data_IF_162960716286
#
_entry.id   IF_162960716286
#
_cell.length_a   1.000
_cell.length_b   1.000
_cell.length_c   1.000
_cell.angle_alpha   90.00
_cell.angle_beta   90.00
_cell.angle_gamma   90.00
#
_symmetry.space_group_name_H-M   'P 1'
#
loop_
_entity.id
_entity.type
_entity.pdbx_description
1 polymer ?
#
# COMPACT_ATOMS: atom_id res chain seq x y z
N UNK A 1 -11.26 5.12 -15.65
CA UNK A 1 -11.88 5.81 -14.06
C UNK A 1 -12.84 6.77 -15.40
N UNK A 2 -13.89 6.83 -14.71
CA UNK A 2 -15.04 8.18 -15.05
C UNK A 2 -13.70 9.51 -14.57
N UNK A 3 -14.50 10.53 -15.70
CA UNK A 3 -13.39 11.20 -16.16
C UNK A 3 -14.39 12.72 -15.04
N UNK A 4 -15.21 12.46 -14.02
CA UNK A 4 -16.14 13.36 -13.48
C UNK A 4 -15.61 13.38 -11.82
N UNK A 5 -14.69 12.61 -11.46
CA UNK A 5 -13.84 12.97 -10.28
C UNK A 5 -12.44 13.52 -10.37
N UNK A 6 -11.67 14.31 -10.21
CA UNK A 6 -11.20 15.44 -10.25
C UNK A 6 -9.96 14.85 -9.57
N UNK A 7 -9.57 13.64 -8.40
CA UNK A 7 -8.76 14.04 -7.67
C UNK A 7 -9.14 12.06 -7.27
N UNK A 8 -8.73 11.17 -8.33
CA UNK A 8 -8.84 9.83 -7.80
C UNK A 8 -7.87 9.23 -6.48
N UNK A 9 -6.43 9.45 -7.32
CA UNK A 9 -5.80 9.23 -5.58
C UNK A 9 -6.47 9.65 -4.18
N UNK A 10 -6.55 10.86 -4.00
CA UNK A 10 -6.90 11.66 -3.15
C UNK A 10 -8.42 11.10 -2.79
N UNK A 11 -9.42 10.61 -3.77
CA UNK A 11 -10.44 9.33 -2.41
C UNK A 11 -10.51 8.40 -1.97
N UNK A 12 -9.23 7.55 -2.65
CA UNK A 12 -8.46 6.61 -1.67
C UNK A 12 -8.38 6.72 -0.88
N UNK A 13 -7.61 7.99 -0.46
CA UNK A 13 -6.94 8.41 0.83
C UNK A 13 -7.74 9.05 1.42
N UNK A 14 -9.73 9.54 0.69
CA UNK A 14 -10.52 10.34 1.68
C UNK A 14 -11.05 9.24 2.11
N UNK A 15 -11.35 7.81 1.82
CA UNK A 15 -12.46 6.63 1.96
C UNK A 15 -10.63 6.33 3.34
N UNK A 16 -9.79 5.93 3.28
CA UNK A 16 -9.30 5.54 4.23
C UNK A 16 -9.01 6.42 5.59
N UNK A 17 -9.11 8.05 5.51
CA UNK A 17 -9.44 8.58 6.45
C UNK A 17 -10.92 8.40 7.26
N UNK A 18 -12.39 8.24 6.44
CA UNK A 18 -13.29 7.99 6.71
C UNK A 18 -13.32 6.87 7.80
N UNK A 19 -12.55 5.70 7.43
CA UNK A 19 -12.43 4.41 8.36
C UNK A 19 -11.59 4.89 9.63
N UNK A 20 -10.91 5.56 9.56
CA UNK A 20 -10.29 5.97 11.30
C UNK A 20 -11.43 6.71 12.00
N UNK A 21 -11.96 7.45 11.44
CA UNK A 21 -13.04 8.07 12.33
C UNK A 21 -14.40 7.26 12.38
N UNK A 22 -13.93 5.72 12.25
CA UNK A 22 -14.98 4.92 12.87
C UNK A 22 -16.36 4.31 11.65
N UNK A 23 -15.99 5.09 10.28
CA UNK A 23 -17.17 5.08 9.54
C UNK A 23 -17.17 3.86 8.88
N UNK A 24 -18.58 3.13 8.71
CA UNK A 24 -17.89 2.33 7.66
C UNK A 24 -17.98 2.91 6.31
N UNK A 25 -17.74 2.29 5.10
CA UNK A 25 -17.05 2.77 3.87
C UNK A 25 -18.28 1.21 2.73
N UNK A 26 -18.77 1.59 2.50
CA UNK A 26 -19.02 0.27 1.22
C UNK A 26 -18.38 1.04 -0.51
N UNK A 27 -17.27 0.02 -0.46
CA UNK A 27 -16.81 -0.05 -1.94
C UNK A 27 -17.19 -0.58 -2.64
N UNK A 28 -17.74 0.14 -3.72
CA UNK A 28 -18.41 -0.76 -5.25
C UNK A 28 -17.57 -0.71 -6.07
N UNK A 29 -17.47 -2.13 -6.35
CA UNK A 29 -16.45 -2.34 -7.35
C UNK A 29 -17.05 -2.63 -8.70
N UNK A 30 -15.97 -1.94 -9.98
CA UNK A 30 -16.51 -1.49 -10.96
C UNK A 30 -17.43 -0.46 -11.17
N UNK A 31 -18.20 0.24 -10.31
CA UNK A 31 -19.26 1.01 -10.65
C UNK A 31 -18.36 2.53 -10.56
N UNK A 32 -18.13 3.29 -12.02
CA UNK A 32 -17.71 4.45 -12.21
C UNK A 32 -16.37 4.18 -12.25
N UNK A 33 -15.48 3.06 -12.46
CA UNK A 33 -14.34 2.83 -11.76
C UNK A 33 -13.92 2.70 -10.48
N UNK A 34 -14.87 2.73 -9.65
CA UNK A 34 -14.73 2.04 -8.04
C UNK A 34 -15.35 3.16 -7.58
N UNK A 35 -16.62 3.18 -6.27
CA UNK A 35 -17.53 4.46 -5.51
C UNK A 35 -17.47 4.12 -4.36
N UNK A 36 -16.97 5.11 -3.69
CA UNK A 36 -17.05 4.81 -1.73
C UNK A 36 -18.48 5.52 -1.60
N UNK A 37 -19.40 4.60 -0.76
CA UNK A 37 -20.80 5.30 -0.71
C UNK A 37 -20.52 5.13 0.91
N UNK A 38 -21.69 6.37 1.41
CA UNK A 38 -21.48 6.56 2.96
C UNK A 38 -22.80 6.89 3.23
N UNK A 39 -23.04 6.52 4.59
CA UNK A 39 -23.81 7.87 5.05
C UNK A 39 -23.13 9.71 4.93
N UNK A 40 -24.34 10.02 4.93
CA UNK A 40 -24.27 11.75 4.80
C UNK A 40 -23.46 12.00 6.58
N UNK A 41 -22.28 12.37 6.42
CA UNK A 41 -21.28 13.26 7.48
C UNK A 41 -20.97 14.43 7.06
N UNK A 42 -21.38 16.09 7.71
CA UNK A 42 -21.21 16.93 7.31
C UNK A 42 -19.34 17.33 7.00
N UNK A 43 -18.87 16.76 7.95
CA UNK A 43 -17.42 16.88 8.19
C UNK A 43 -16.71 15.80 7.57
N UNK A 44 -17.01 14.67 6.73
CA UNK A 44 -17.14 14.08 5.53
C UNK A 44 -16.84 14.76 4.56
N UNK A 45 -18.09 15.63 4.22
CA UNK A 45 -18.19 16.61 2.60
C UNK A 45 -17.23 17.81 2.99
N UNK A 46 -17.10 18.07 4.19
CA UNK A 46 -15.26 19.06 4.38
C UNK A 46 -14.59 18.50 4.10
N UNK A 47 -14.05 17.45 4.59
CA UNK A 47 -12.61 17.10 3.71
C UNK A 47 -12.46 16.45 2.77
N UNK A 48 -13.69 16.01 1.93
CA UNK A 48 -14.40 15.91 0.65
C UNK A 48 -13.44 17.36 -0.33
N UNK A 49 -13.78 18.43 0.13
CA UNK A 49 -13.87 19.83 -0.28
C UNK A 49 -12.44 20.06 -0.14
N UNK A 50 -11.61 19.73 1.27
CA UNK A 50 -10.51 20.36 1.40
C UNK A 50 -9.38 19.30 0.45
N UNK A 51 -9.77 17.88 0.61
CA UNK A 51 -8.97 17.43 -0.46
C UNK A 51 -9.01 17.40 -1.90
N UNK A 52 -10.08 18.40 -2.35
CA UNK A 52 -10.37 18.68 -4.06
C UNK A 52 -11.10 17.25 -4.32
N UNK A 53 -11.48 16.50 -3.79
CA UNK A 53 -12.07 15.09 -4.08
C UNK A 53 -13.83 15.26 -4.76
N UNK A 54 -14.15 15.15 -5.52
CA UNK A 54 -15.67 14.94 -5.86
C UNK A 54 -16.66 14.42 -5.34
N UNK A 55 -17.60 15.27 -4.54
CA UNK A 55 -19.02 14.09 -4.18
C UNK A 55 -20.11 14.78 -4.82
N UNK A 56 -21.22 13.58 -4.75
CA UNK A 56 -22.28 13.34 -4.54
C UNK A 56 -23.70 13.09 -3.34
N UNK A 57 -24.58 13.74 -3.20
CA UNK A 57 -25.60 13.46 -2.51
C UNK A 57 -26.45 12.78 -2.83
N UNK A 58 -26.60 11.44 -2.82
CA UNK A 58 -28.11 11.11 -3.39
C UNK A 58 -29.19 10.95 -2.59
N UNK A 59 -30.37 10.36 -3.07
CA UNK A 59 -31.52 10.25 -2.09
C UNK A 59 -31.44 8.61 -2.21
N UNK A 60 -32.48 8.09 -1.34
CA UNK A 60 -32.93 7.03 -1.47
C UNK A 60 -33.21 6.25 -2.85
N UNK A 61 -33.79 6.89 -3.75
CA UNK A 61 -34.36 6.07 -5.10
C UNK A 61 -33.25 5.96 -5.92
N UNK A 62 -32.14 6.88 -5.93
CA UNK A 62 -31.04 6.63 -6.59
C UNK A 62 -29.84 5.74 -5.91
N UNK A 63 -30.04 5.53 -4.77
CA UNK A 63 -29.29 4.65 -4.05
C UNK A 63 -29.34 2.81 -4.15
N UNK A 64 -31.07 3.14 -4.52
CA UNK A 64 -31.58 1.72 -4.86
C UNK A 64 -31.23 1.33 -6.24
N UNK A 65 -30.99 2.56 -7.34
CA UNK A 65 -31.01 1.97 -8.45
C UNK A 65 -29.47 1.86 -8.74
N UNK A 66 -28.64 2.24 -8.22
CA UNK A 66 -27.51 1.82 -7.99
C UNK A 66 -27.21 0.47 -7.59
N UNK A 67 -27.78 0.60 -6.57
CA UNK A 67 -27.65 -1.48 -6.05
C UNK A 67 -27.99 -2.09 -7.05
N UNK A 68 -29.70 -1.96 -7.37
CA UNK A 68 -30.18 -2.80 -8.66
C UNK A 68 -28.65 -2.92 -10.22
N UNK A 69 -28.46 -1.19 -10.34
CA UNK A 69 -27.42 -1.43 -11.60
C UNK A 69 -26.13 -2.71 -11.00
N UNK A 70 -26.29 -2.58 -9.90
CA UNK A 70 -24.67 -3.57 -8.98
C UNK A 70 -25.23 -5.06 -9.34
N UNK A 71 -26.27 -5.35 -8.79
CA UNK A 71 -26.80 -6.52 -8.99
C UNK A 71 -26.78 -7.18 -10.63
N UNK A 72 -26.74 -6.87 -11.53
CA UNK A 72 -27.15 -6.84 -12.92
C UNK A 72 -26.05 -7.08 -13.43
N UNK A 73 -24.72 -6.61 -13.25
CA UNK A 73 -23.64 -6.39 -13.88
C UNK A 73 -22.86 -6.99 -13.10
N UNK A 74 -20.97 -7.14 -13.59
CA UNK A 74 -19.68 -7.59 -12.90
C UNK A 74 -19.25 -6.32 -12.41
N UNK A 75 -19.96 -5.92 -11.26
CA UNK A 75 -20.21 -5.71 -10.17
C UNK A 75 -20.03 -5.97 -8.76
N UNK A 76 -19.34 -5.50 -7.88
CA UNK A 76 -19.51 -5.94 -6.46
C UNK A 76 -19.59 -4.36 -5.15
N UNK A 77 -20.02 -5.32 -3.88
CA UNK A 77 -20.28 -4.38 -2.81
C UNK A 77 -19.40 -4.44 -1.85
N UNK A 78 -18.69 -4.12 -1.34
CA UNK A 78 -17.53 -4.45 -0.05
C UNK A 78 -17.72 -3.41 0.82
N UNK A 79 -18.29 -4.07 1.75
CA UNK A 79 -18.26 -3.35 3.42
C UNK A 79 -16.62 -3.22 3.79
N UNK A 80 -16.20 -2.24 4.12
CA UNK A 80 -14.87 -1.50 4.81
C UNK A 80 -15.21 -1.10 6.00
N UNK A 81 -14.48 -1.64 7.03
CA UNK A 81 -15.11 -1.23 8.43
C UNK A 81 -13.39 -0.70 9.56
N UNK A 82 -11.90 -1.17 8.98
CA UNK A 82 -10.99 -0.90 9.51
C UNK A 82 -10.21 -0.53 8.37
N UNK A 83 -9.73 0.79 8.67
CA UNK A 83 -8.07 1.33 8.05
C UNK A 83 -7.05 0.60 8.57
N UNK A 84 -6.92 -0.57 7.47
CA UNK A 84 -5.48 -0.95 7.65
C UNK A 84 -4.44 -0.40 7.72
N UNK A 85 -3.06 -1.13 8.83
CA UNK A 85 -1.93 -1.01 8.84
C UNK A 85 -1.25 -1.15 7.75
N UNK A 86 -0.61 -0.47 7.32
CA UNK A 86 0.29 -0.99 5.88
C UNK A 86 1.54 -0.71 6.20
N UNK A 87 2.55 -1.89 6.08
CA UNK A 87 4.26 -1.95 5.89
C UNK A 87 4.52 -1.96 4.65
N UNK A 88 5.60 -1.32 4.40
CA UNK A 88 6.47 -1.07 2.87
C UNK A 88 8.00 -1.94 3.19
N UNK A 89 7.56 -2.96 3.01
CA UNK A 89 9.21 -3.84 2.64
C UNK A 89 10.51 -3.06 1.78
N UNK A 90 11.20 -2.15 2.48
CA UNK A 90 12.18 -1.30 1.63
C UNK A 90 13.53 -1.11 2.49
N UNK A 91 14.65 -1.26 1.51
CA UNK A 91 16.06 -1.32 1.71
C UNK A 91 16.30 0.49 2.56
N UNK A 92 17.27 0.60 3.99
CA UNK A 92 17.54 2.05 4.36
C UNK A 92 17.85 2.78 2.82
N UNK A 93 17.88 4.04 2.57
CA UNK A 93 18.65 4.55 1.79
C UNK A 93 17.61 4.61 0.70
N UNK A 94 16.78 4.00 0.05
CA UNK A 94 16.18 3.96 -1.02
C UNK A 94 15.44 5.43 -1.09
N UNK A 95 15.25 6.12 -1.98
CA UNK A 95 14.53 7.15 -2.11
C UNK A 95 13.18 7.38 -2.26
N UNK A 96 12.48 7.71 -1.86
CA UNK A 96 11.07 7.93 -1.89
C UNK A 96 10.14 7.86 -3.36
N UNK A 97 10.77 8.62 -4.29
CA UNK A 97 10.10 8.37 -5.42
C UNK A 97 10.67 7.04 -6.00
N UNK A 98 12.00 6.56 -6.11
CA UNK A 98 11.81 4.88 -6.47
C UNK A 98 10.90 4.26 -6.63
N UNK A 99 10.01 4.08 -5.69
CA UNK A 99 8.57 3.37 -5.21
C UNK A 99 7.27 3.90 -5.65
N UNK A 100 6.47 3.92 -6.77
CA UNK A 100 5.18 4.07 -7.28
C UNK A 100 3.87 4.34 -6.27
N UNK A 101 4.45 2.64 -5.26
CA UNK A 101 3.25 2.63 -4.34
C UNK A 101 3.32 3.80 -3.04
N UNK A 102 4.74 4.02 -2.95
CA UNK A 102 4.86 4.61 -1.84
C UNK A 102 4.67 6.87 -2.28
N UNK A 103 4.84 6.81 -3.52
CA UNK A 103 4.56 7.74 -4.14
C UNK A 103 2.84 8.29 -4.41
N UNK A 104 2.12 6.91 -4.60
CA UNK A 104 0.62 6.80 -4.78
C UNK A 104 0.35 7.00 -3.16
N UNK A 105 0.77 6.20 -2.33
CA UNK A 105 0.63 6.90 -0.74
C UNK A 105 0.56 7.83 -0.13
N UNK A 106 1.71 8.51 -0.61
CA UNK A 106 2.03 9.79 0.16
C UNK A 106 1.07 10.55 -0.95
N UNK A 107 0.76 10.46 -1.72
CA UNK A 107 0.15 11.12 -2.43
C UNK A 107 -1.57 11.51 -1.77
N UNK A 108 -1.89 10.19 -1.61
CA UNK A 108 -3.17 10.00 -0.77
C UNK A 108 -3.62 10.18 0.11
N UNK A 109 -2.52 10.51 0.94
CA UNK A 109 -2.25 11.15 2.27
C UNK A 109 -2.77 9.74 2.89
N UNK A 110 -2.14 8.38 2.26
CA UNK A 110 -2.20 7.32 3.58
C UNK A 110 -1.32 7.36 3.93
N UNK A 111 -1.23 6.85 5.73
CA UNK A 111 0.17 6.69 6.47
C UNK A 111 0.05 5.06 6.01
N UNK A 112 2.08 5.29 6.24
CA UNK A 112 2.31 3.70 6.16
C UNK A 112 3.67 3.67 7.21
N UNK A 113 4.55 2.93 7.07
CA UNK A 113 5.22 2.63 7.81
C UNK A 113 6.70 1.79 6.68
N UNK A 114 7.37 2.00 7.28
CA UNK A 114 8.75 1.09 6.62
C UNK A 114 9.49 0.26 7.47
N UNK A 115 9.66 -1.09 6.73
CA UNK A 115 10.83 -2.14 7.75
C UNK A 115 11.29 -2.67 7.06
N UNK A 116 12.86 -3.46 7.36
CA UNK A 116 13.61 -4.43 6.31
C UNK A 116 13.96 -5.37 7.57
N UNK A 117 14.69 -5.90 7.01
CA UNK A 117 15.28 -7.48 7.28
C UNK A 117 15.29 -7.50 8.85
N UNK A 118 15.83 -6.56 9.42
CA UNK A 118 16.30 -6.80 11.37
C UNK A 118 14.72 -6.91 11.66
N UNK A 119 13.81 -5.82 11.28
CA UNK A 119 12.43 -6.37 11.99
C UNK A 119 11.47 -7.03 11.53
N UNK A 120 11.74 -7.62 10.05
CA UNK A 120 10.81 -8.95 9.77
C UNK A 120 11.64 -10.47 10.78
N UNK A 121 12.63 -9.99 10.84
CA UNK A 121 13.33 -11.35 11.66
C UNK A 121 13.11 -11.16 13.14
N UNK A 122 12.37 -9.81 14.09
CA UNK A 122 12.26 -9.73 15.30
C UNK A 122 10.91 -9.50 14.97
N UNK A 123 10.02 -10.33 14.18
CA UNK A 123 8.15 -10.54 14.43
C UNK A 123 7.55 -9.44 13.89
N UNK A 124 8.19 -8.02 13.65
CA UNK A 124 7.47 -6.90 13.62
C UNK A 124 6.01 -6.76 12.69
N UNK A 125 6.41 -7.92 11.44
CA UNK A 125 5.14 -8.30 10.43
C UNK A 125 3.83 -8.45 11.08
N UNK A 126 3.38 -9.05 12.34
CA UNK A 126 2.05 -9.20 13.03
C UNK A 126 1.36 -8.16 13.39
N UNK A 127 2.61 -6.52 12.99
CA UNK A 127 1.10 -5.41 13.82
C UNK A 127 0.91 -4.86 12.73
N UNK A 128 0.95 -5.27 10.98
CA UNK A 128 0.01 -4.77 10.06
C UNK A 128 -0.50 -5.88 9.23
N UNK A 129 -1.50 -5.16 8.75
CA UNK A 129 -2.70 -5.61 7.85
C UNK A 129 -2.40 -5.89 6.34
N UNK A 130 -1.55 -5.24 5.89
CA UNK A 130 -0.79 -5.24 4.56
C UNK A 130 0.66 -4.96 4.75
N UNK A 131 1.04 -5.76 3.45
CA UNK A 131 2.32 -5.43 3.30
C UNK A 131 2.89 -5.36 1.75
N UNK A 132 3.44 -4.33 0.96
CA UNK A 132 4.23 -4.15 0.20
C UNK A 132 5.41 -4.70 -0.15
N UNK A 133 5.65 -5.56 -0.93
CA UNK A 133 7.00 -6.02 -1.15
C UNK A 133 7.75 -5.70 -3.33
N UNK A 134 8.70 -5.86 -3.24
CA UNK A 134 9.75 -5.79 -4.46
C UNK A 134 10.41 -6.96 -4.72
N UNK A 135 10.25 -7.56 -5.37
CA UNK A 135 10.37 -8.98 -6.47
C UNK A 135 12.37 -9.22 -6.18
N UNK A 136 12.40 -7.85 -6.66
CA UNK A 136 13.62 -8.09 -6.84
C UNK A 136 14.81 -7.99 -5.41
N UNK A 137 14.03 -7.55 -4.82
CA UNK A 137 14.85 -7.62 -3.22
C UNK A 137 15.09 -8.90 -2.25
N UNK A 138 14.35 -9.51 -2.96
CA UNK A 138 14.40 -11.32 -2.33
C UNK A 138 15.15 -12.35 -3.50
N UNK A 139 16.12 -11.90 -4.36
CA UNK A 139 16.92 -12.20 -5.18
C UNK A 139 18.37 -12.56 -4.42
N UNK A 140 19.06 -11.85 -3.40
CA UNK A 140 20.32 -12.23 -3.06
C UNK A 140 21.17 -12.17 -3.99
N UNK A 141 20.94 -11.40 -5.23
CA UNK A 141 22.25 -11.23 -5.58
C UNK A 141 22.66 -9.97 -6.41
N UNK A 142 22.37 -8.92 -4.79
CA UNK A 142 23.10 -7.75 -4.90
C UNK A 142 22.75 -6.81 -5.82
N UNK A 143 21.55 -7.26 -6.39
CA UNK A 143 20.94 -6.56 -7.49
C UNK A 143 21.49 -6.69 -9.22
N UNK A 144 20.75 -5.85 -10.54
CA UNK A 144 21.15 -6.56 -11.77
C UNK A 144 22.43 -5.28 -12.23
N UNK A 145 23.03 -4.66 -11.40
CA UNK A 145 23.80 -3.33 -11.64
C UNK A 145 25.25 -4.13 -11.91
N UNK A 146 25.62 -5.42 -11.25
CA UNK A 146 27.05 -6.04 -11.24
C UNK A 146 27.87 -5.53 -12.21
N UNK A 147 27.22 -5.88 -13.32
CA UNK A 147 27.99 -5.85 -14.71
C UNK A 147 28.63 -4.32 -14.81
N UNK A 148 27.92 -3.28 -14.48
CA UNK A 148 28.26 -2.05 -15.23
C UNK A 148 28.57 -1.43 -14.06
N UNK A 149 28.39 -1.52 -12.90
CA UNK A 149 28.71 -1.07 -11.29
C UNK A 149 29.44 -1.60 -10.77
N UNK A 150 29.66 -2.91 -10.99
CA UNK A 150 30.51 -3.55 -10.13
C UNK A 150 31.97 -2.37 -8.62
N UNK A 151 32.24 -1.67 -9.51
CA UNK A 151 33.57 -1.03 -9.12
C UNK A 151 33.39 0.24 -8.39
N UNK A 152 31.81 0.60 -8.86
CA UNK A 152 31.10 1.99 -8.07
C UNK A 152 31.26 1.81 -6.79
N UNK A 153 31.07 3.11 -6.16
CA UNK A 153 31.48 3.20 -4.71
C UNK A 153 30.44 2.70 -3.72
N UNK A 154 29.07 3.27 -4.73
CA UNK A 154 27.42 2.85 -4.11
C UNK A 154 27.44 1.63 -3.86
N UNK A 155 27.78 0.91 -5.10
CA UNK A 155 27.24 -0.79 -5.57
C UNK A 155 28.37 -1.10 -4.43
N UNK A 156 29.65 -1.36 -4.05
CA UNK A 156 30.44 -1.95 -3.22
C UNK A 156 29.84 -1.61 -1.51
N UNK A 157 29.34 -0.07 -1.55
CA UNK A 157 28.91 -0.07 0.02
C UNK A 157 27.63 -1.01 0.09
N UNK A 158 26.49 -0.64 -0.89
CA UNK A 158 25.27 -1.69 -0.91
C UNK A 158 25.99 -3.38 -0.71
N UNK A 159 26.25 -4.24 -1.15
CA UNK A 159 26.90 -5.15 -1.13
C UNK A 159 27.47 -5.21 0.15
N UNK A 160 28.81 -5.02 0.60
CA UNK A 160 28.57 -4.76 2.36
C UNK A 160 27.44 -4.35 3.02
N UNK A 161 26.42 -4.13 3.26
CA UNK A 161 25.78 -3.63 4.05
C UNK A 161 24.79 -4.69 3.97
N UNK A 162 24.29 -5.34 3.06
CA UNK A 162 24.06 -6.75 2.63
C UNK A 162 24.47 -8.05 3.13
N UNK A 163 25.72 -7.82 3.07
CA UNK A 163 26.68 -9.20 3.75
C UNK A 163 26.50 -8.65 5.18
N UNK A 164 26.71 -7.37 5.86
CA UNK A 164 27.08 -7.10 6.96
C UNK A 164 25.40 -7.64 7.62
N UNK A 165 24.58 -7.10 7.16
CA UNK A 165 23.00 -7.42 7.77
C UNK A 165 23.24 -9.05 7.63
N UNK A 166 23.43 -10.32 7.06
CA UNK A 166 23.49 -11.43 6.88
C UNK A 166 24.12 -12.07 7.94
N UNK A 167 25.65 -11.16 8.06
CA UNK A 167 26.31 -11.80 9.60
C UNK A 167 25.62 -11.43 10.94
N UNK A 168 24.70 -10.60 10.61
CA UNK A 168 24.29 -9.87 11.91
C UNK A 168 23.34 -10.68 12.56
N UNK A 169 22.58 -11.24 11.43
CA UNK A 169 21.09 -11.90 11.43
C UNK A 169 21.71 -13.69 12.17
N UNK A 170 22.99 -13.76 11.92
CA UNK A 170 23.31 -15.12 11.55
C UNK A 170 23.76 -16.11 10.48
N UNK A 171 23.67 -15.24 9.46
CA UNK A 171 23.65 -16.15 8.16
C UNK A 171 25.13 -16.23 7.58
N UNK A 172 25.69 -17.55 6.89
CA UNK A 172 26.52 -17.74 6.23
C UNK A 172 26.61 -16.79 4.89
N UNK A 173 25.67 -16.27 4.01
CA UNK A 173 25.72 -15.48 2.75
C UNK A 173 24.15 -14.96 2.93
N UNK A 174 24.25 -13.57 1.87
CA UNK A 174 22.86 -13.28 1.70
C UNK A 174 21.73 -14.31 1.41
N UNK A 175 22.05 -15.02 0.37
CA UNK A 175 21.18 -15.67 -0.50
C UNK A 175 20.34 -17.07 0.77
N UNK A 176 21.38 -17.19 1.70
CA UNK A 176 20.56 -17.82 2.86
C UNK A 176 19.50 -17.07 3.73
N UNK A 177 20.22 -15.90 3.94
CA UNK A 177 19.28 -15.02 4.58
C UNK A 177 18.09 -14.37 4.00
N UNK A 178 18.04 -14.03 2.58
CA UNK A 178 16.72 -13.55 1.86
C UNK A 178 15.85 -14.75 1.76
N UNK A 179 16.39 -16.10 1.34
CA UNK A 179 15.55 -17.49 1.18
C UNK A 179 14.73 -17.76 2.99
N UNK A 180 15.71 -17.59 4.07
CA UNK A 180 14.82 -17.65 5.10
C UNK A 180 13.79 -16.33 5.47
N UNK A 181 13.88 -14.82 5.02
CA UNK A 181 12.88 -13.93 4.93
C UNK A 181 11.87 -14.43 4.26
N UNK A 182 12.05 -14.49 2.94
CA UNK A 182 10.87 -14.87 2.28
C UNK A 182 9.76 -16.48 2.54
N UNK A 183 10.45 -16.93 2.70
CA UNK A 183 9.80 -18.14 3.73
C UNK A 183 8.86 -17.50 4.88
N UNK A 184 9.63 -16.45 5.68
CA UNK A 184 9.10 -15.86 7.13
C UNK A 184 7.87 -14.85 6.09
N UNK A 185 8.03 -14.05 5.69
CA UNK A 185 7.25 -13.31 4.74
C UNK A 185 5.56 -14.38 4.20
N UNK A 186 6.28 -15.69 3.60
CA UNK A 186 5.33 -16.46 2.66
C UNK A 186 4.43 -17.14 4.23
N UNK A 187 4.94 -17.08 5.06
CA UNK A 187 3.92 -17.86 6.61
C UNK A 187 3.41 -16.55 6.96
N UNK A 188 3.71 -15.54 6.97
CA UNK A 188 2.57 -14.35 7.80
C UNK A 188 1.55 -13.89 6.86
N UNK A 189 1.59 -14.25 5.18
CA UNK A 189 0.72 -14.05 4.07
C UNK A 189 -0.12 -15.11 3.96
#
# INVERSE_FOLDING_TARGET
MDQAQKEHLKAYGTAYWILNENINVEWILNYRGGTFLIDSYPDVEQECRVRGVSYEVIGAEQTLALYNEVEVNNMDVVLLEKAPKIAIYTPPGKQPWDDAVTLALTYAEIPYETLWDEEVFNGTLSQYDWLHLHHEDFTGQYGKFYRNYHTAAWYIDQKQQFESMAQKLGYHSVHAQKKALAQMIKNYV
#
